data_IF_198734145041
#
_entry.id   IF_198734145041
#
_cell.length_a   1.000
_cell.length_b   1.000
_cell.length_c   1.000
_cell.angle_alpha   90.00
_cell.angle_beta   90.00
_cell.angle_gamma   90.00
#
_symmetry.space_group_name_H-M   'P 1'
#
loop_
_entity.id
_entity.type
_entity.pdbx_description
1 polymer ?
#
# COMPACT_ATOMS: atom_id res chain seq x y z
N UNK A 1 -12.02 4.42 10.28
CA UNK A 1 -11.52 5.05 8.77
C UNK A 1 -12.22 4.58 7.67
N UNK A 2 -12.16 3.44 7.39
CA UNK A 2 -13.04 2.64 6.47
C UNK A 2 -14.36 2.25 6.38
N UNK A 3 -14.60 2.06 7.69
CA UNK A 3 -16.08 1.99 8.43
C UNK A 3 -16.84 3.34 8.10
N UNK A 4 -16.19 4.56 8.41
CA UNK A 4 -17.26 5.79 8.12
C UNK A 4 -16.80 6.43 7.02
N UNK A 5 -15.99 5.58 5.96
CA UNK A 5 -15.92 6.07 4.25
C UNK A 5 -16.64 4.92 3.36
N UNK A 6 -17.21 3.74 3.89
CA UNK A 6 -18.06 2.89 3.40
C UNK A 6 -19.50 2.65 4.00
N UNK A 7 -19.83 2.90 5.14
CA UNK A 7 -20.78 2.51 6.32
C UNK A 7 -20.50 1.36 6.27
N UNK A 8 -19.69 -0.14 5.99
CA UNK A 8 -19.66 -1.01 6.43
C UNK A 8 -18.87 -1.35 7.68
N UNK A 9 -18.83 -2.70 8.56
CA UNK A 9 -18.05 -2.94 9.53
C UNK A 9 -18.53 -4.59 10.00
N UNK A 10 -17.14 -5.15 10.24
CA UNK A 10 -17.34 -6.68 11.22
C UNK A 10 -18.53 -6.64 12.22
N UNK A 11 -18.52 -5.61 13.05
CA UNK A 11 -19.47 -5.78 14.01
C UNK A 11 -20.82 -4.13 13.18
N UNK A 12 -21.96 -4.92 13.78
CA UNK A 12 -22.89 -4.11 13.27
C UNK A 12 -23.27 -2.76 14.33
N UNK A 13 -23.67 -1.44 14.26
CA UNK A 13 -24.38 -0.23 14.53
C UNK A 13 -25.38 0.06 13.84
N UNK A 14 -25.60 1.37 14.94
CA UNK A 14 -26.64 2.57 14.30
C UNK A 14 -25.92 3.43 13.00
N UNK A 15 -24.86 3.11 12.58
CA UNK A 15 -24.43 3.72 12.14
C UNK A 15 -22.60 3.17 10.74
N UNK A 16 -23.51 1.61 10.86
CA UNK A 16 -22.89 0.55 9.83
C UNK A 16 -23.40 -0.52 9.77
N UNK A 17 -23.45 -1.18 8.50
CA UNK A 17 -23.87 -2.38 7.96
C UNK A 17 -22.91 -3.55 8.57
N UNK A 18 -23.15 -4.86 9.03
CA UNK A 18 -22.24 -5.52 9.09
C UNK A 18 -22.01 -6.18 7.80
N UNK A 19 -20.29 -6.66 7.98
CA UNK A 19 -19.94 -7.46 6.45
C UNK A 19 -19.43 -8.49 7.03
N UNK A 20 -19.80 -9.92 6.30
CA UNK A 20 -19.17 -10.45 6.94
C UNK A 20 -18.28 -11.54 5.40
N UNK A 21 -17.35 -12.31 6.03
CA UNK A 21 -16.99 -13.02 5.09
C UNK A 21 -15.85 -12.15 3.98
N UNK A 22 -15.58 -10.79 4.53
CA UNK A 22 -14.35 -9.97 3.80
C UNK A 22 -13.61 -9.83 5.07
N UNK A 23 -12.45 -9.54 4.52
CA UNK A 23 -10.91 -8.98 4.85
C UNK A 23 -10.70 -7.73 4.07
N UNK A 24 -9.64 -6.96 5.11
CA UNK A 24 -9.08 -5.65 4.62
C UNK A 24 -7.76 -6.34 3.81
N UNK A 25 -7.65 -5.82 2.94
CA UNK A 25 -6.14 -5.53 1.39
C UNK A 25 -6.06 -4.64 1.15
N UNK A 26 -4.41 -4.86 0.46
CA UNK A 26 -4.22 -3.50 0.02
C UNK A 26 -3.61 -3.73 -1.46
N UNK A 27 -4.60 -3.30 -2.33
CA UNK A 27 -4.00 -3.06 -3.60
C UNK A 27 -2.67 -3.20 -4.21
N UNK A 28 -2.07 -2.22 -3.73
CA UNK A 28 -0.44 -2.41 -4.14
C UNK A 28 0.52 -2.35 -2.92
N UNK A 29 -0.07 -3.09 -1.94
CA UNK A 29 1.19 -3.58 -0.88
C UNK A 29 1.58 -2.10 -0.22
N UNK A 30 1.44 -0.99 -0.41
CA UNK A 30 2.02 0.05 0.37
C UNK A 30 1.63 0.27 1.68
N UNK A 31 2.03 -0.54 2.64
CA UNK A 31 1.13 -0.64 4.08
C UNK A 31 2.09 0.12 4.74
N UNK A 32 3.30 0.28 4.24
CA UNK A 32 5.00 1.16 5.59
C UNK A 32 4.69 2.51 5.25
N UNK A 33 4.13 3.23 3.41
CA UNK A 33 3.61 4.55 3.58
C UNK A 33 2.46 5.12 4.27
N UNK A 34 3.11 6.49 4.55
CA UNK A 34 2.39 7.50 5.14
C UNK A 34 1.18 8.04 4.67
N UNK A 35 1.49 8.04 3.38
CA UNK A 35 0.55 8.37 2.57
C UNK A 35 -0.68 7.29 1.65
N UNK A 36 0.17 6.30 1.72
CA UNK A 36 -0.91 5.52 1.06
C UNK A 36 -1.17 4.53 2.03
N UNK A 37 -0.78 4.10 3.26
CA UNK A 37 -1.34 3.68 4.27
C UNK A 37 -2.94 3.50 4.41
N UNK A 38 -3.35 4.30 4.27
CA UNK A 38 -4.77 4.92 4.53
C UNK A 38 -5.66 5.28 3.71
N UNK A 39 -4.90 5.19 2.18
CA UNK A 39 -5.62 5.81 0.93
C UNK A 39 -6.58 5.10 0.58
N UNK A 40 -7.55 6.04 -0.18
CA UNK A 40 -8.97 5.05 -0.52
C UNK A 40 -8.65 4.41 -1.53
N UNK A 41 -7.42 4.78 -2.59
CA UNK A 41 -7.33 3.96 -3.37
C UNK A 41 -6.05 2.53 -3.07
N UNK A 42 -5.51 2.36 -1.87
CA UNK A 42 -4.92 1.27 -1.37
C UNK A 42 -5.30 0.70 -0.55
N UNK A 43 -6.36 1.00 0.22
CA UNK A 43 -7.03 -0.08 0.89
C UNK A 43 -8.99 -0.43 0.45
N UNK A 44 -9.15 -1.47 0.27
CA UNK A 44 -9.96 -2.22 0.28
C UNK A 44 -10.52 -3.22 1.03
N UNK A 45 -11.91 -3.50 1.29
CA UNK A 45 -12.90 -4.40 1.32
C UNK A 45 -12.84 -5.97 0.44
N UNK A 46 -12.30 -7.53 0.90
CA UNK A 46 -11.72 -7.76 0.14
C UNK A 46 -12.70 -9.36 0.09
N UNK A 47 -13.56 -9.89 -0.70
CA UNK A 47 -14.20 -11.45 -0.28
C UNK A 47 -12.52 -12.09 0.05
N UNK A 48 -13.33 -13.12 1.36
CA UNK A 48 -12.44 -13.96 1.54
C UNK A 48 -12.13 -15.31 0.99
N UNK A 49 -12.98 -15.36 0.13
CA UNK A 49 -13.00 -16.19 -1.21
C UNK A 49 -11.86 -16.06 -2.36
N UNK A 50 -11.77 -14.48 -2.18
CA UNK A 50 -10.44 -14.31 -3.01
C UNK A 50 -8.86 -14.82 -2.51
N UNK A 51 -8.85 -14.87 -1.09
CA UNK A 51 -7.64 -14.66 -0.67
C UNK A 51 -6.90 -15.74 -0.74
N UNK A 52 -7.12 -16.90 -1.91
CA UNK A 52 -6.25 -17.96 -2.47
C UNK A 52 -5.62 -17.07 -3.88
N UNK A 53 -5.91 -16.02 -4.52
CA UNK A 53 -5.95 -15.42 -5.54
C UNK A 53 -4.88 -14.11 -5.17
N UNK A 54 -5.08 -13.57 -3.50
CA UNK A 54 -4.62 -12.91 -3.26
C UNK A 54 -3.60 -12.63 -1.83
N UNK A 55 -3.16 -13.61 -1.22
CA UNK A 55 -2.52 -14.03 -0.04
C UNK A 55 -1.31 -14.19 -0.06
N UNK A 56 -0.26 -13.89 1.06
CA UNK A 56 0.98 -14.08 0.95
C UNK A 56 1.50 -15.74 0.76
N UNK A 57 0.52 -16.44 0.51
CA UNK A 57 1.05 -17.98 0.41
C UNK A 57 0.70 -18.28 -1.00
N UNK A 58 -0.36 -17.60 -1.69
CA UNK A 58 -0.40 -18.14 -2.97
C UNK A 58 0.43 -17.69 -3.96
N UNK A 59 1.01 -18.30 -4.92
CA UNK A 59 2.02 -18.76 -5.83
C UNK A 59 1.52 -19.25 -7.16
N UNK A 60 1.75 -18.59 -8.32
CA UNK A 60 1.91 -18.87 -9.65
C UNK A 60 0.95 -17.99 -10.69
N UNK A 61 0.94 -18.53 -11.78
CA UNK A 61 0.57 -17.97 -13.53
C UNK A 61 -0.61 -16.86 -12.99
N UNK A 62 -1.61 -17.92 -12.55
CA UNK A 62 -2.96 -17.03 -12.71
C UNK A 62 -2.79 -16.18 -11.32
N UNK A 63 -2.38 -15.96 -10.19
CA UNK A 63 -2.23 -14.80 -9.04
C UNK A 63 -1.28 -13.84 -9.44
N UNK A 64 -0.64 -14.05 -10.04
CA UNK A 64 0.14 -13.35 -11.20
C UNK A 64 -0.95 -12.52 -12.17
N UNK A 65 -1.76 -13.00 -12.81
CA UNK A 65 -2.67 -12.03 -13.73
C UNK A 65 -3.60 -11.74 -12.89
N UNK A 66 -4.44 -12.17 -12.20
CA UNK A 66 -4.44 -11.81 -11.31
C UNK A 66 -4.69 -10.75 -10.32
N UNK A 67 -3.60 -10.47 -9.52
CA UNK A 67 -2.89 -9.32 -9.02
C UNK A 67 -3.07 -7.59 -10.04
N UNK A 68 -2.58 -8.14 -11.36
CA UNK A 68 -2.41 -6.93 -12.32
C UNK A 68 -3.66 -6.62 -12.39
N UNK A 69 -4.60 -7.93 -13.13
CA UNK A 69 -5.21 -7.13 -13.02
C UNK A 69 -6.39 -6.72 -12.18
N UNK A 70 -6.43 -6.91 -11.14
CA UNK A 70 -6.74 -6.47 -9.92
C UNK A 70 -6.53 -4.58 -9.64
N UNK A 71 -5.02 -4.55 -9.72
CA UNK A 71 -4.42 -3.35 -9.54
C UNK A 71 -4.83 -2.48 -10.86
N UNK A 72 -4.70 -3.23 -11.96
CA UNK A 72 -5.06 -2.19 -13.28
C UNK A 72 -6.63 -1.72 -12.91
N UNK A 73 -7.45 -2.42 -11.97
CA UNK A 73 -8.60 -2.11 -12.18
C UNK A 73 -9.24 -0.71 -10.66
N UNK A 74 -7.99 -1.29 -9.68
CA UNK A 74 -7.93 -0.15 -8.69
C UNK A 74 -7.00 1.16 -9.26
N UNK A 75 -6.41 1.33 -10.23
CA UNK A 75 -5.85 2.47 -10.95
C UNK A 75 -7.08 2.90 -11.39
N UNK A 76 -7.48 2.77 -12.74
CA UNK A 76 -8.44 2.92 -13.29
C UNK A 76 -9.77 4.12 -12.67
N UNK A 77 -9.86 3.30 -11.57
CA UNK A 77 -10.55 3.82 -10.85
C UNK A 77 -10.44 4.88 -9.92
N UNK A 78 -9.13 4.97 -9.81
CA UNK A 78 -8.65 6.12 -8.65
C UNK A 78 -7.68 7.08 -9.26
N UNK A 79 -7.28 6.35 -10.65
CA UNK A 79 -5.97 7.42 -11.41
C UNK A 79 -5.82 8.52 -10.99
N UNK A 80 -6.69 10.03 -10.65
CA UNK A 80 -6.09 10.93 -10.20
C UNK A 80 -5.63 11.39 -9.07
N UNK A 81 -5.98 9.86 -7.94
CA UNK A 81 -5.79 10.15 -6.63
C UNK A 81 -4.42 9.71 -6.54
N UNK A 82 -4.00 8.82 -7.39
CA UNK A 82 -2.86 7.97 -7.73
C UNK A 82 -1.91 8.78 -8.43
N UNK A 83 -1.66 9.63 -9.03
CA UNK A 83 -0.95 10.27 -9.67
C UNK A 83 -0.72 11.68 -8.90
N UNK A 84 -1.39 11.94 -8.66
CA UNK A 84 -1.20 13.20 -7.58
C UNK A 84 -0.21 12.44 -6.15
N UNK A 85 -0.51 10.96 -6.07
CA UNK A 85 0.26 10.21 -5.25
C UNK A 85 1.81 10.15 -5.85
N UNK A 86 1.76 9.66 -6.85
CA UNK A 86 3.21 10.12 -7.76
C UNK A 86 3.75 11.06 -7.80
N UNK A 87 3.33 12.33 -8.48
CA UNK A 87 3.58 13.65 -8.18
C UNK A 87 4.12 13.91 -6.92
N UNK A 88 4.08 13.67 -5.54
CA UNK A 88 4.72 13.69 -4.29
C UNK A 88 5.63 12.95 -4.34
N UNK A 89 5.17 11.56 -4.77
CA UNK A 89 6.88 11.02 -4.73
C UNK A 89 8.01 11.03 -5.76
N UNK A 90 8.13 11.67 -6.62
CA UNK A 90 8.35 11.83 -7.56
C UNK A 90 9.57 13.38 -7.59
N UNK A 91 8.34 14.04 -6.75
CA UNK A 91 9.12 15.44 -6.03
C UNK A 91 10.73 15.57 -6.21
N UNK A 92 11.49 16.63 -6.54
CA UNK A 92 12.90 16.45 -6.34
C UNK A 92 13.40 16.83 -4.74
N UNK A 93 12.73 17.72 -4.52
CA UNK A 93 12.72 18.43 -2.76
C UNK A 93 12.32 17.18 -1.96
N UNK A 94 11.68 16.29 -1.84
CA UNK A 94 10.75 14.92 -1.05
C UNK A 94 12.12 13.81 -1.79
N UNK A 95 12.50 13.88 -2.49
CA UNK A 95 13.38 12.79 -2.78
C UNK A 95 15.06 12.97 -2.39
N UNK A 96 14.99 14.39 -1.84
CA UNK A 96 16.15 15.01 -1.74
C UNK A 96 16.04 15.07 -0.07
N UNK A 97 15.39 15.38 0.75
CA UNK A 97 14.99 15.12 2.22
C UNK A 97 14.75 13.62 2.54
N UNK A 98 14.67 12.81 2.21
CA UNK A 98 14.59 10.96 2.08
C UNK A 98 15.77 10.61 2.01
N UNK A 99 16.56 11.18 0.97
CA UNK A 99 18.11 10.96 1.03
C UNK A 99 19.40 11.75 1.73
N UNK A 100 18.77 12.68 2.29
CA UNK A 100 19.39 13.25 3.71
C UNK A 100 19.35 12.82 4.83
N UNK A 101 18.33 12.22 5.00
CA UNK A 101 17.38 11.25 6.35
C UNK A 101 18.15 10.46 6.31
N UNK A 102 18.21 9.47 5.14
CA UNK A 102 19.33 8.49 4.65
C UNK A 102 20.84 7.90 4.90
N UNK A 103 21.19 8.94 4.70
CA UNK A 103 22.70 9.54 4.50
C UNK A 103 22.94 9.61 6.30
N UNK A 104 21.97 10.62 7.30
CA UNK A 104 21.74 10.64 8.41
C UNK A 104 21.81 9.28 9.31
N UNK A 105 21.06 8.07 8.69
CA UNK A 105 21.65 6.76 9.15
C UNK A 105 22.72 6.27 9.17
N UNK A 106 23.35 6.01 7.87
CA UNK A 106 24.40 5.65 7.33
C UNK A 106 26.11 6.58 7.80
N UNK A 107 25.94 7.78 8.39
CA UNK A 107 26.78 8.32 9.47
C UNK A 107 26.61 7.81 10.82
N UNK A 108 25.59 7.43 11.35
CA UNK A 108 25.35 6.89 12.84
C UNK A 108 25.84 5.39 13.28
N UNK A 109 26.99 4.92 13.61
CA UNK A 109 28.03 3.76 13.98
C UNK A 109 26.63 3.08 14.60
N UNK A 110 25.89 3.15 15.27
CA UNK A 110 25.16 2.75 15.78
C UNK A 110 24.00 1.12 14.94
N UNK A 111 24.10 1.88 13.73
CA UNK A 111 23.32 0.42 12.83
C UNK A 111 24.09 0.01 12.42
N UNK A 112 23.71 -1.46 12.08
CA UNK A 112 24.17 -2.89 11.50
C UNK A 112 24.37 -2.15 10.01
N UNK A 113 25.30 -2.16 8.77
CA UNK A 113 24.50 -2.25 7.73
C UNK A 113 23.81 -2.94 7.02
N UNK A 114 23.69 -4.39 7.62
CA UNK A 114 22.22 -5.08 7.26
C UNK A 114 20.98 -4.53 7.32
N UNK A 115 20.60 -3.85 8.67
CA UNK A 115 19.71 -2.81 9.04
C UNK A 115 19.29 -2.14 8.33
N UNK A 116 20.34 -1.06 7.54
CA UNK A 116 20.58 -0.02 6.86
C UNK A 116 19.72 -0.37 5.42
N UNK A 117 20.62 -1.58 4.63
CA UNK A 117 20.29 -1.62 3.63
C UNK A 117 18.67 -2.20 3.86
N UNK A 118 18.15 -2.99 4.29
CA UNK A 118 16.36 -3.34 4.68
C UNK A 118 15.92 -2.10 4.37
N UNK A 119 16.64 -1.29 5.41
CA UNK A 119 15.59 0.40 5.49
C UNK A 119 15.70 1.18 4.15
N UNK A 120 16.48 1.16 3.39
CA UNK A 120 16.81 1.89 2.16
C UNK A 120 15.77 0.88 1.10
N UNK A 121 15.76 -0.28 0.95
CA UNK A 121 14.88 -0.86 0.56
C UNK A 121 13.54 -0.86 0.47
N UNK A 122 13.18 -0.63 2.04
CA UNK A 122 11.74 -0.29 2.56
C UNK A 122 11.61 0.87 2.16
N UNK A 123 12.16 2.23 2.01
CA UNK A 123 11.75 3.01 2.13
C UNK A 123 11.48 3.80 0.69
N UNK A 124 12.44 3.05 -0.35
CA UNK A 124 12.71 3.17 -1.79
C UNK A 124 11.59 2.30 -2.50
N UNK A 125 11.07 0.85 -1.45
CA UNK A 125 9.71 0.33 -2.20
C UNK A 125 8.52 1.64 -1.58
N UNK A 126 8.53 1.71 -0.79
CA UNK A 126 7.41 2.27 0.43
C UNK A 126 7.01 3.90 -0.58
N UNK A 127 8.17 4.07 -1.00
CA UNK A 127 7.94 5.66 -1.67
C UNK A 127 8.00 5.53 -2.94
N UNK A 128 8.17 4.74 -3.66
CA UNK A 128 8.00 4.58 -5.17
C UNK A 128 6.61 4.82 -5.70
N UNK A 129 6.43 5.27 -6.74
CA UNK A 129 5.74 5.77 -7.64
C UNK A 129 4.47 4.18 -7.55
N UNK A 130 3.15 4.57 -8.00
CA UNK A 130 3.12 2.91 -8.56
C UNK A 130 2.48 3.66 -10.02
N UNK A 131 3.24 2.29 -10.63
CA UNK A 131 3.43 1.98 -11.95
C UNK A 131 2.89 0.54 -12.61
N UNK A 132 2.02 0.54 -13.42
CA UNK A 132 1.49 -0.45 -13.81
C UNK A 132 1.54 -0.71 -15.46
#
# INVERSE_FOLDING_TARGET
>A
MIRSLTGYSKTQSSKSESIRNYQISHIFGRTKNIFAFTAPWNIVYMPKMLDPFTGHEAKGEMIDEYTLLFQRQGYHRFEKLIDEFNEIMINPNFKKRVNEVLYSFHSNETYSIKELKKLEEAINKGFSPITL
#
